data_IF_088084434618
#
_entry.id   IF_088084434618
#
_cell.length_a   1.000
_cell.length_b   1.000
_cell.length_c   1.000
_cell.angle_alpha   90.00
_cell.angle_beta   90.00
_cell.angle_gamma   90.00
#
_symmetry.space_group_name_H-M   'P 1'
#
loop_
_entity.id
_entity.type
_entity.pdbx_description
1 polymer ?
#
# COMPACT_ATOMS: atom_id res chain seq x y z
N UNK A 1 -7.27 -83.26 79.22
CA UNK A 1 -7.71 -83.28 77.61
C UNK A 1 -7.51 -81.60 76.95
N UNK A 2 -6.51 -81.43 76.52
CA UNK A 2 -6.39 -79.77 75.89
C UNK A 2 -5.62 -79.77 74.66
N UNK A 3 -6.58 -79.43 73.23
CA UNK A 3 -6.32 -79.21 72.55
C UNK A 3 -5.26 -77.91 71.97
N UNK A 4 -3.81 -78.12 71.48
CA UNK A 4 -3.37 -76.84 71.37
C UNK A 4 -3.26 -76.79 69.70
N UNK A 5 -4.63 -75.64 69.74
CA UNK A 5 -4.51 -75.13 67.69
C UNK A 5 -3.01 -74.39 67.36
N UNK A 6 -3.31 -74.68 66.44
CA UNK A 6 -1.76 -73.89 65.36
C UNK A 6 -2.65 -72.75 65.09
N UNK A 7 -2.25 -71.61 65.04
CA UNK A 7 -2.80 -70.26 64.74
C UNK A 7 -2.93 -70.37 63.33
N UNK A 8 -3.94 -69.94 62.35
CA UNK A 8 -3.62 -69.95 61.03
C UNK A 8 -3.60 -68.65 60.83
N UNK A 9 -2.57 -67.49 60.72
CA UNK A 9 -2.65 -65.99 60.38
C UNK A 9 -1.59 -65.49 59.55
N UNK A 10 -1.98 -65.62 58.37
CA UNK A 10 -0.77 -64.55 57.38
C UNK A 10 -1.52 -64.82 56.11
N UNK A 11 -2.64 -64.41 55.95
CA UNK A 11 -3.23 -64.64 54.69
C UNK A 11 -3.87 -63.51 54.34
N UNK A 12 -3.75 -62.04 54.52
CA UNK A 12 -4.79 -60.98 53.99
C UNK A 12 -3.76 -59.68 53.93
N UNK A 13 -2.49 -59.55 54.06
CA UNK A 13 -1.61 -58.53 54.03
C UNK A 13 -1.40 -58.50 52.38
N UNK A 14 -1.50 -59.26 51.55
CA UNK A 14 -0.67 -58.98 50.36
C UNK A 14 -1.68 -58.98 49.16
N UNK A 15 -2.88 -58.56 49.53
CA UNK A 15 -3.71 -57.18 48.60
C UNK A 15 -3.74 -56.33 48.34
N UNK A 16 -3.58 -55.75 49.82
CA UNK A 16 -3.75 -54.52 50.14
C UNK A 16 -2.16 -53.81 49.38
N UNK A 17 -1.24 -54.61 50.00
CA UNK A 17 0.29 -53.70 49.41
C UNK A 17 0.89 -53.90 47.83
N UNK A 18 -0.21 -55.09 47.01
CA UNK A 18 -0.34 -54.77 45.83
C UNK A 18 -0.60 -54.20 45.18
N UNK A 19 -2.15 -53.69 45.44
CA UNK A 19 -2.74 -52.43 44.92
C UNK A 19 -2.18 -51.14 44.73
N UNK A 20 -1.59 -50.78 46.37
CA UNK A 20 -0.84 -49.56 46.60
C UNK A 20 0.49 -49.21 46.17
N UNK A 21 1.17 -50.38 45.88
CA UNK A 21 2.57 -50.47 44.83
C UNK A 21 1.74 -50.61 42.89
N UNK A 22 0.76 -51.03 43.11
CA UNK A 22 0.06 -50.64 41.37
C UNK A 22 -0.04 -49.03 41.21
N UNK A 23 -0.86 -48.27 41.98
CA UNK A 23 -1.15 -47.39 42.40
C UNK A 23 0.02 -46.28 42.03
N UNK A 24 0.90 -46.67 43.01
CA UNK A 24 2.10 -45.87 42.98
C UNK A 24 3.03 -46.06 41.70
N UNK A 25 2.69 -46.81 41.02
CA UNK A 25 3.41 -47.30 39.73
C UNK A 25 3.16 -46.53 38.51
N UNK A 26 1.38 -46.40 38.70
CA UNK A 26 0.85 -45.85 37.30
C UNK A 26 1.19 -44.19 37.68
N UNK A 27 0.68 -43.76 38.92
CA UNK A 27 1.25 -42.24 39.31
C UNK A 27 2.51 -41.76 38.74
N UNK A 28 3.64 -42.80 38.88
CA UNK A 28 4.86 -42.32 38.73
C UNK A 28 4.82 -42.07 37.07
N UNK A 29 3.90 -43.24 36.15
CA UNK A 29 4.44 -43.57 35.09
C UNK A 29 3.35 -42.22 34.24
N UNK A 30 2.18 -41.97 35.09
CA UNK A 30 1.57 -40.76 34.09
C UNK A 30 2.28 -39.29 34.59
N UNK A 31 3.02 -39.40 35.76
CA UNK A 31 4.12 -38.57 35.99
C UNK A 31 5.04 -37.92 35.28
N UNK A 32 5.67 -39.28 34.71
CA UNK A 32 6.47 -39.23 33.77
C UNK A 32 6.33 -38.86 32.38
N UNK A 33 5.37 -39.34 32.03
CA UNK A 33 4.53 -39.16 30.65
C UNK A 33 3.92 -37.83 30.67
N UNK A 34 3.49 -36.91 31.92
CA UNK A 34 2.99 -35.00 32.28
C UNK A 34 4.28 -34.82 31.67
N UNK A 35 5.44 -35.18 33.11
CA UNK A 35 6.75 -34.16 32.74
C UNK A 35 7.45 -34.36 31.43
N UNK A 36 7.14 -35.26 30.24
CA UNK A 36 7.73 -35.46 29.27
C UNK A 36 6.73 -34.73 28.17
N UNK A 37 5.52 -34.03 28.57
CA UNK A 37 4.82 -33.65 27.53
C UNK A 37 5.08 -32.59 28.03
N UNK A 38 5.64 -31.94 29.14
CA UNK A 38 5.29 -30.56 29.44
C UNK A 38 7.19 -30.09 29.33
N UNK A 39 7.84 -30.96 29.39
CA UNK A 39 9.27 -30.57 29.30
C UNK A 39 9.66 -31.09 27.81
N UNK A 40 9.13 -31.84 27.18
CA UNK A 40 9.71 -31.72 25.82
C UNK A 40 8.82 -31.11 25.00
N UNK A 41 9.19 -30.06 24.38
CA UNK A 41 8.97 -28.97 23.37
C UNK A 41 8.57 -29.53 21.99
N UNK A 42 7.50 -30.57 22.11
CA UNK A 42 7.43 -31.41 20.88
C UNK A 42 6.28 -30.95 20.30
N UNK A 43 5.52 -29.64 21.13
CA UNK A 43 5.17 -28.56 19.88
C UNK A 43 6.42 -27.85 19.00
N UNK A 44 6.55 -28.92 18.35
CA UNK A 44 7.10 -28.24 17.17
C UNK A 44 6.27 -27.23 16.65
N UNK A 45 6.15 -26.00 17.20
CA UNK A 45 5.66 -24.85 16.32
C UNK A 45 5.81 -24.58 14.90
N UNK A 46 4.65 -24.86 14.06
CA UNK A 46 4.84 -24.60 12.52
C UNK A 46 6.04 -23.54 12.50
N UNK A 47 6.86 -23.13 12.04
CA UNK A 47 7.72 -21.95 11.79
C UNK A 47 7.16 -21.26 11.60
N UNK A 48 6.17 -19.80 11.83
CA UNK A 48 5.58 -18.76 11.67
C UNK A 48 6.64 -17.92 11.52
N UNK A 49 6.58 -16.64 10.33
CA UNK A 49 7.63 -15.80 10.08
C UNK A 49 6.43 -14.47 9.03
N UNK A 50 6.34 -13.87 9.72
CA UNK A 50 5.97 -12.43 8.80
C UNK A 50 6.83 -11.70 8.57
N UNK A 51 7.08 -10.73 7.12
CA UNK A 51 7.79 -10.49 6.27
C UNK A 51 7.41 -9.34 5.42
N UNK A 52 8.16 -8.46 5.36
CA UNK A 52 7.75 -6.88 4.77
C UNK A 52 8.68 -7.09 3.56
N UNK A 53 8.30 -6.67 2.09
CA UNK A 53 9.13 -6.74 0.98
C UNK A 53 8.96 -4.98 0.61
N UNK A 54 10.33 -4.53 0.20
CA UNK A 54 10.36 -3.19 -0.30
C UNK A 54 11.27 -3.79 -1.74
N UNK A 55 10.60 -3.58 -3.10
CA UNK A 55 11.20 -2.94 -3.76
C UNK A 55 11.88 -1.81 -4.27
N UNK A 56 13.33 -1.80 -5.18
CA UNK A 56 13.95 -0.61 -4.95
C UNK A 56 14.20 -0.70 -6.41
N UNK A 57 14.26 0.86 -6.96
CA UNK A 57 14.29 1.02 -8.23
C UNK A 57 15.33 0.52 -9.21
N UNK A 58 16.40 0.18 -8.30
CA UNK A 58 17.77 -0.62 -9.20
C UNK A 58 17.45 -2.19 -9.49
N UNK A 59 16.22 -2.71 -9.19
CA UNK A 59 15.89 -4.13 -9.55
C UNK A 59 15.97 -5.16 -8.03
N UNK A 60 16.47 -4.51 -6.92
CA UNK A 60 16.88 -5.18 -6.00
C UNK A 60 15.94 -5.19 -5.04
N UNK A 61 15.09 -6.40 -4.56
CA UNK A 61 14.06 -6.72 -3.51
C UNK A 61 14.74 -6.79 -2.10
N UNK A 62 14.39 -6.10 -0.97
CA UNK A 62 14.59 -6.25 0.02
C UNK A 62 13.45 -7.05 0.74
N UNK A 63 13.86 -7.67 1.61
CA UNK A 63 12.97 -9.08 2.48
C UNK A 63 13.09 -8.53 3.98
N UNK A 64 12.36 -7.58 4.73
CA UNK A 64 12.77 -7.69 6.01
C UNK A 64 11.94 -8.98 7.28
N UNK A 65 12.04 -8.94 8.06
CA UNK A 65 11.69 -9.83 8.88
C UNK A 65 10.96 -8.79 9.96
N UNK A 66 9.61 -8.85 10.16
CA UNK A 66 9.22 -8.18 10.90
C UNK A 66 8.36 -9.14 12.13
N UNK A 67 8.12 -10.26 12.35
CA UNK A 67 7.79 -11.21 13.46
C UNK A 67 8.30 -12.71 12.94
N UNK A 68 9.19 -13.60 13.92
CA UNK A 68 9.61 -14.74 13.40
C UNK A 68 9.53 -15.48 14.81
N UNK A 69 9.23 -17.22 14.77
CA UNK A 69 9.19 -17.74 15.62
C UNK A 69 9.88 -19.55 15.31
N UNK A 70 11.07 -19.40 15.65
CA UNK A 70 11.87 -20.51 15.23
C UNK A 70 12.20 -20.82 13.59
N UNK A 71 12.67 -20.12 13.21
CA UNK A 71 13.20 -20.20 11.79
C UNK A 71 14.72 -19.66 11.59
N UNK A 72 15.67 -20.91 11.58
CA UNK A 72 17.07 -20.68 11.21
C UNK A 72 17.18 -19.78 10.02
N UNK A 73 18.48 -18.87 10.16
CA UNK A 73 18.66 -18.08 8.64
C UNK A 73 19.23 -18.87 7.49
N UNK A 74 20.19 -20.13 8.08
CA UNK A 74 20.90 -21.22 6.78
C UNK A 74 19.69 -22.04 6.72
N UNK A 75 18.60 -22.22 7.29
CA UNK A 75 17.66 -23.31 6.13
C UNK A 75 16.11 -22.78 5.82
N UNK A 76 16.82 -21.02 5.58
CA UNK A 76 15.45 -20.19 4.75
C UNK A 76 15.86 -19.40 3.73
N UNK A 77 15.38 -19.94 3.03
CA UNK A 77 15.87 -19.87 1.16
C UNK A 77 14.46 -18.75 1.07
N UNK A 78 15.31 -17.71 -0.21
CA UNK A 78 14.56 -17.13 -0.99
C UNK A 78 14.61 -17.90 -2.68
N UNK A 79 13.63 -18.15 -2.92
CA UNK A 79 13.55 -18.67 -4.63
C UNK A 79 12.54 -17.89 -5.50
N UNK A 80 12.54 -17.29 -6.74
CA UNK A 80 11.71 -17.75 -7.74
C UNK A 80 10.42 -18.89 -8.09
N UNK A 81 9.15 -18.76 -7.80
CA UNK A 81 8.60 -19.85 -8.34
C UNK A 81 9.02 -20.66 -9.14
N UNK A 82 9.47 -21.76 -9.53
CA UNK A 82 9.17 -22.26 -10.56
C UNK A 82 11.05 -23.01 -10.92
N UNK A 83 11.65 -21.63 -9.84
CA UNK A 83 12.71 -21.43 -10.30
C UNK A 83 14.11 -21.76 -8.93
N UNK A 84 15.46 -21.44 -9.43
CA UNK A 84 16.47 -21.82 -8.54
C UNK A 84 16.55 -20.59 -7.29
N UNK A 85 17.00 -21.32 -6.26
CA UNK A 85 17.29 -20.19 -5.38
C UNK A 85 17.93 -18.77 -5.53
N UNK A 86 17.34 -17.52 -4.65
CA UNK A 86 17.99 -16.16 -5.69
C UNK A 86 18.74 -16.09 -4.24
N UNK A 87 18.92 -16.19 -2.77
CA UNK A 87 19.01 -15.41 -1.72
C UNK A 87 18.75 -16.55 -0.92
N UNK A 88 19.92 -16.38 0.25
CA UNK A 88 19.42 -16.89 1.88
C UNK A 88 19.70 -15.72 2.46
N UNK A 89 19.48 -15.63 3.60
CA UNK A 89 19.73 -14.74 4.80
C UNK A 89 20.69 -15.32 5.31
N UNK A 90 22.02 -14.21 5.72
CA UNK A 90 23.20 -14.24 5.70
C UNK A 90 23.82 -14.60 7.22
N UNK A 91 24.21 -15.81 7.70
CA UNK A 91 24.74 -16.15 9.24
C UNK A 91 24.45 -17.55 9.42
N UNK A 92 25.18 -17.84 10.82
CA UNK A 92 24.59 -19.33 11.09
C UNK A 92 23.73 -18.63 12.49
N UNK A 93 22.59 -19.20 12.43
CA UNK A 93 22.09 -18.55 13.76
C UNK A 93 20.31 -18.52 13.71
N UNK A 94 19.52 -17.98 14.44
CA UNK A 94 18.06 -18.08 14.31
C UNK A 94 17.98 -16.43 13.63
N UNK A 95 17.45 -16.45 12.61
CA UNK A 95 16.32 -14.91 12.25
C UNK A 95 15.83 -14.73 13.48
N UNK A 96 16.05 -13.28 13.74
CA UNK A 96 15.19 -12.51 14.33
C UNK A 96 14.53 -11.27 13.54
N UNK A 97 13.91 -10.72 14.42
CA UNK A 97 12.99 -9.17 13.77
C UNK A 97 13.72 -8.43 13.87
N UNK A 98 13.63 -7.92 12.23
CA UNK A 98 14.13 -6.64 11.79
C UNK A 98 15.94 -7.17 11.16
N UNK A 99 15.82 -8.85 10.92
CA UNK A 99 16.85 -8.69 10.03
C UNK A 99 16.24 -8.75 8.59
N UNK A 100 17.43 -7.75 7.81
CA UNK A 100 17.24 -7.79 6.05
C UNK A 100 17.93 -8.46 5.32
N UNK A 101 17.33 -8.79 4.18
CA UNK A 101 18.42 -9.40 3.39
C UNK A 101 17.46 -8.97 1.75
N UNK A 102 18.99 -8.65 0.83
CA UNK A 102 18.45 -8.55 -0.39
C UNK A 102 18.49 -8.95 -1.12
N UNK A 103 17.88 -9.29 -2.25
CA UNK A 103 18.11 -10.24 -3.45
C UNK A 103 17.80 -9.49 -5.10
N UNK A 104 18.78 -9.23 -5.98
CA UNK A 104 19.02 -9.54 -7.41
C UNK A 104 20.22 -8.55 -7.26
N UNK A 105 21.22 -8.60 -6.60
CA UNK A 105 22.47 -8.27 -6.97
C UNK A 105 23.42 -9.03 -7.72
N UNK A 106 22.70 -9.96 -8.50
CA UNK A 106 23.54 -10.35 -9.36
C UNK A 106 23.58 -12.35 -9.41
N UNK A 107 22.25 -12.39 -8.07
CA UNK A 107 22.39 -14.08 -7.87
C UNK A 107 21.47 -14.61 -8.27
N UNK A 108 20.02 -13.76 -8.73
CA UNK A 108 19.04 -14.00 -9.45
C UNK A 108 18.86 -12.61 -10.72
N UNK A 109 18.19 -13.04 -11.76
CA UNK A 109 17.12 -12.22 -12.58
C UNK A 109 16.17 -12.59 -12.25
N UNK A 110 15.64 -11.31 -11.92
CA UNK A 110 14.32 -11.12 -11.55
C UNK A 110 13.34 -10.02 -12.38
N UNK A 111 12.01 -10.39 -13.08
CA UNK A 111 10.86 -9.83 -13.74
C UNK A 111 9.95 -9.71 -13.10
N UNK A 112 9.23 -8.87 -14.02
CA UNK A 112 7.95 -8.05 -13.24
C UNK A 112 7.00 -9.30 -13.47
N UNK A 113 6.29 -9.65 -12.53
CA UNK A 113 5.06 -10.57 -12.25
C UNK A 113 5.98 -12.43 -12.08
N UNK A 114 7.37 -12.16 -11.90
CA UNK A 114 7.79 -13.70 -11.17
C UNK A 114 6.97 -13.49 -9.35
N UNK A 115 7.08 -14.66 -8.98
CA UNK A 115 7.01 -14.96 -7.55
C UNK A 115 7.89 -15.29 -6.77
N UNK A 116 8.95 -14.30 -6.04
CA UNK A 116 9.40 -14.85 -5.10
C UNK A 116 8.74 -15.46 -3.93
N UNK A 117 9.03 -16.47 -3.15
CA UNK A 117 8.69 -17.64 -2.17
C UNK A 117 10.01 -17.81 -1.33
N UNK A 118 9.53 -17.44 -0.27
CA UNK A 118 10.10 -17.65 1.06
C UNK A 118 9.87 -18.42 1.80
N UNK A 119 10.81 -19.75 1.63
CA UNK A 119 11.06 -21.32 1.93
C UNK A 119 11.76 -21.60 3.14
N UNK A 120 11.38 -21.98 4.18
CA UNK A 120 11.96 -22.98 5.11
C UNK A 120 12.48 -23.75 5.10
N UNK A 121 12.19 -25.11 5.97
CA UNK A 121 12.62 -26.56 6.10
C UNK A 121 11.45 -27.37 4.89
N UNK A 122 11.16 -26.99 4.36
CA UNK A 122 10.57 -27.58 3.06
C UNK A 122 9.10 -26.79 3.29
N UNK A 123 8.94 -25.81 3.88
CA UNK A 123 7.50 -25.43 3.73
C UNK A 123 7.54 -23.51 3.26
N UNK A 124 6.46 -23.80 2.43
CA UNK A 124 6.35 -22.03 1.78
C UNK A 124 6.13 -21.27 3.03
N UNK A 125 7.06 -19.99 3.46
CA UNK A 125 6.60 -19.59 4.83
C UNK A 125 5.65 -18.02 4.07
N UNK A 126 6.29 -18.09 2.67
CA UNK A 126 5.38 -16.79 2.23
C UNK A 126 5.81 -16.50 0.63
N UNK A 127 4.60 -16.01 0.15
CA UNK A 127 4.92 -15.55 -1.81
C UNK A 127 4.88 -14.29 -1.96
N UNK A 128 5.05 -13.37 -2.44
CA UNK A 128 5.55 -11.95 -2.91
C UNK A 128 5.88 -12.19 -4.22
N UNK A 129 3.99 -11.49 -5.27
CA UNK A 129 4.44 -11.53 -7.02
C UNK A 129 5.54 -10.06 -6.79
N UNK A 130 6.66 -10.42 -7.93
CA UNK A 130 7.34 -9.01 -7.71
C UNK A 130 6.02 -8.19 -8.84
N UNK A 131 6.34 -7.14 -8.47
CA UNK A 131 6.03 -6.02 -9.40
C UNK A 131 6.83 -5.71 -10.80
N UNK A 132 8.19 -5.95 -10.04
CA UNK A 132 9.53 -5.87 -11.03
C UNK A 132 10.04 -4.16 -10.89
N UNK A 133 11.40 -4.24 -11.00
CA UNK A 133 11.87 -2.72 -11.76
C UNK A 133 10.81 -2.45 -12.83
N UNK A 134 10.07 -2.70 -12.72
CA UNK A 134 10.00 -1.10 -13.28
C UNK A 134 8.57 -0.23 -12.83
N UNK A 135 8.60 0.86 -12.16
CA UNK A 135 7.83 1.90 -12.62
C UNK A 135 8.01 1.48 -14.11
N UNK A 136 6.98 0.54 -14.96
CA UNK A 136 6.66 0.90 -16.33
C UNK A 136 6.15 1.91 -17.11
N UNK A 137 7.06 2.93 -16.34
CA UNK A 137 7.26 4.12 -17.28
C UNK A 137 7.47 3.64 -19.06
N UNK A 138 6.95 2.55 -19.27
CA UNK A 138 7.23 1.73 -20.31
C UNK A 138 6.28 2.41 -21.64
N UNK A 139 4.99 3.62 -21.06
CA UNK A 139 4.72 4.38 -22.00
C UNK A 139 5.40 5.62 -21.65
N UNK A 140 6.49 5.87 -21.18
CA UNK A 140 7.77 7.42 -20.67
C UNK A 140 8.93 6.96 -21.81
N UNK A 141 8.97 8.28 -22.10
CA UNK A 141 9.98 8.17 -23.14
C UNK A 141 11.33 8.15 -22.64
N UNK A 142 12.22 7.49 -22.57
CA UNK A 142 13.76 7.23 -22.19
C UNK A 142 14.75 8.34 -22.26
N UNK A 143 14.12 9.51 -22.42
CA UNK A 143 15.09 10.67 -22.28
C UNK A 143 14.41 11.52 -21.11
N UNK A 144 14.29 10.69 -19.98
CA UNK A 144 13.83 11.31 -18.72
C UNK A 144 15.13 12.24 -18.03
N UNK A 145 15.24 14.07 -17.80
CA UNK A 145 15.45 14.41 -16.57
C UNK A 145 15.00 14.98 -15.47
N UNK A 146 14.64 13.94 -14.82
CA UNK A 146 14.29 13.71 -13.59
C UNK A 146 14.65 12.81 -12.49
N UNK A 147 13.64 12.45 -11.13
CA UNK A 147 14.08 11.65 -10.22
C UNK A 147 13.25 10.54 -10.39
N UNK A 148 13.22 9.47 -10.26
CA UNK A 148 12.44 8.08 -9.99
C UNK A 148 12.88 7.87 -8.85
N UNK A 149 12.57 7.95 -7.56
CA UNK A 149 12.40 7.40 -6.78
C UNK A 149 11.57 6.46 -6.08
N UNK A 150 11.71 5.79 -5.09
CA UNK A 150 10.55 4.48 -5.05
C UNK A 150 9.15 5.47 -4.37
N UNK A 151 7.95 5.39 -5.19
CA UNK A 151 7.03 5.82 -4.95
C UNK A 151 6.84 7.01 -4.84
N UNK A 152 7.83 8.13 -5.67
CA UNK A 152 7.68 9.06 -5.58
C UNK A 152 8.34 9.65 -7.83
N UNK A 153 7.60 9.93 -8.04
CA UNK A 153 7.94 11.15 -9.64
C UNK A 153 7.97 12.62 -9.32
N UNK A 154 8.94 12.62 -9.37
CA UNK A 154 10.13 13.78 -9.90
C UNK A 154 10.42 14.98 -10.98
N UNK A 155 8.85 15.07 -11.57
CA UNK A 155 9.40 15.52 -12.71
C UNK A 155 9.71 17.34 -13.01
N UNK A 156 11.28 17.26 -13.48
CA UNK A 156 11.96 18.96 -13.10
C UNK A 156 12.36 19.10 -14.89
N UNK A 157 11.57 18.41 -15.88
CA UNK A 157 12.42 18.32 -17.40
C UNK A 157 11.36 18.22 -17.98
N UNK A 158 11.41 17.61 -19.34
CA UNK A 158 10.33 17.33 -20.39
C UNK A 158 10.16 15.41 -20.22
N UNK A 159 9.14 15.08 -19.60
CA UNK A 159 8.58 13.89 -19.47
C UNK A 159 7.24 13.54 -20.22
N UNK A 160 7.36 12.75 -21.22
CA UNK A 160 6.44 12.23 -22.07
C UNK A 160 6.26 11.11 -20.74
N UNK A 161 4.73 11.31 -20.70
CA UNK A 161 4.90 9.54 -19.61
C UNK A 161 3.38 9.72 -19.10
N UNK A 162 2.46 8.22 -19.53
CA UNK A 162 1.31 7.97 -18.55
C UNK A 162 1.61 7.40 -17.65
N UNK A 163 0.95 7.91 -16.61
CA UNK A 163 0.83 7.39 -15.36
C UNK A 163 -0.29 6.65 -14.84
N UNK A 164 -0.52 5.25 -15.03
CA UNK A 164 -1.83 4.93 -14.60
C UNK A 164 -1.35 3.26 -14.92
N UNK A 165 -1.78 2.80 -13.38
CA UNK A 165 -1.97 1.37 -12.95
C UNK A 165 -2.59 0.61 -13.83
N UNK A 166 -2.46 -0.91 -13.31
CA UNK A 166 -3.36 -1.95 -13.91
C UNK A 166 -4.66 -1.88 -14.28
N UNK A 167 -5.19 -1.48 -12.65
CA UNK A 167 -6.64 -1.69 -12.13
C UNK A 167 -7.09 -0.50 -12.43
N UNK A 168 -6.34 0.33 -13.34
CA UNK A 168 -7.21 1.88 -13.80
C UNK A 168 -6.36 3.17 -13.24
N UNK A 169 -5.90 2.76 -11.88
CA UNK A 169 -5.38 4.00 -11.73
C UNK A 169 -4.16 3.38 -10.52
N UNK A 170 -2.95 4.33 -10.06
CA UNK A 170 -1.96 4.20 -9.12
C UNK A 170 -2.22 4.17 -7.58
N UNK A 171 -1.85 3.76 -6.46
CA UNK A 171 -2.51 3.96 -5.40
C UNK A 171 -0.79 4.50 -4.74
N UNK A 172 0.04 3.80 -5.26
CA UNK A 172 1.37 3.85 -4.74
C UNK A 172 2.47 4.88 -5.55
N UNK A 173 1.75 5.66 -5.67
CA UNK A 173 3.08 6.73 -6.10
C UNK A 173 2.25 8.67 -6.11
N UNK A 174 3.30 8.95 -5.75
CA UNK A 174 3.44 10.54 -5.72
C UNK A 174 3.84 10.76 -6.85
N UNK A 175 3.18 12.10 -7.38
CA UNK A 175 3.83 12.71 -8.66
C UNK A 175 3.69 13.83 -8.45
N UNK A 176 5.19 14.83 -8.62
CA UNK A 176 5.49 15.47 -8.40
C UNK A 176 5.68 16.55 -10.07
N UNK A 177 5.50 18.01 -9.97
CA UNK A 177 6.03 18.42 -11.12
C UNK A 177 6.19 19.92 -11.04
N UNK A 178 7.61 20.14 -10.54
CA UNK A 178 8.26 21.32 -10.45
C UNK A 178 8.08 22.80 -11.73
N UNK A 179 8.29 23.71 -11.10
CA UNK A 179 8.31 25.19 -11.77
C UNK A 179 8.87 25.25 -13.46
N UNK A 180 9.93 23.74 -14.06
CA UNK A 180 10.18 23.56 -15.00
C UNK A 180 9.79 21.90 -15.89
N UNK A 181 9.17 21.69 -14.57
CA UNK A 181 8.87 20.42 -15.45
C UNK A 181 7.64 20.46 -16.34
N UNK A 182 7.80 20.16 -17.57
CA UNK A 182 6.53 19.61 -18.20
C UNK A 182 6.16 18.05 -18.27
N UNK A 183 5.52 17.66 -17.93
CA UNK A 183 4.42 16.31 -18.28
C UNK A 183 3.21 16.36 -19.46
N UNK A 184 3.78 15.28 -20.44
CA UNK A 184 2.77 15.17 -21.53
C UNK A 184 2.23 13.82 -21.76
N UNK A 185 1.08 13.39 -21.01
CA UNK A 185 0.63 12.33 -21.37
C UNK A 185 -0.92 11.88 -19.88
N UNK A 186 -1.18 11.01 -19.32
CA UNK A 186 -2.30 10.52 -18.48
C UNK A 186 -1.47 10.31 -17.45
N UNK A 187 -2.24 11.10 -16.42
CA UNK A 187 -2.10 10.96 -14.91
C UNK A 187 -3.27 10.39 -14.74
N UNK A 188 -3.16 9.16 -13.71
CA UNK A 188 -4.56 8.39 -12.89
C UNK A 188 -4.13 7.81 -11.86
N UNK A 189 -4.87 8.33 -10.91
CA UNK A 189 -4.52 8.44 -9.31
C UNK A 189 -5.51 7.96 -8.50
N UNK A 190 -5.50 6.53 -7.72
CA UNK A 190 -6.59 6.00 -6.86
C UNK A 190 -5.90 6.62 -5.34
N UNK A 191 -7.24 6.24 -4.45
CA UNK A 191 -6.63 6.08 -3.29
C UNK A 191 -5.38 6.06 -2.57
N UNK A 192 -4.62 7.11 -2.25
CA UNK A 192 -3.19 6.40 -1.83
C UNK A 192 -2.10 6.97 -2.68
N UNK A 193 -2.54 7.37 -4.47
CA UNK A 193 -1.50 8.09 -4.79
C UNK A 193 -1.71 9.96 -4.00
N UNK A 194 -0.45 10.67 -4.73
CA UNK A 194 -1.24 12.00 -4.69
C UNK A 194 -0.31 12.67 -6.08
N UNK A 195 -0.73 14.03 -6.13
CA UNK A 195 -0.52 15.08 -7.33
C UNK A 195 -0.09 16.35 -6.51
N UNK A 196 1.31 16.51 -6.94
CA UNK A 196 1.30 18.43 -6.62
C UNK A 196 1.99 19.07 -8.12
N UNK A 197 1.41 19.87 -8.60
CA UNK A 197 1.93 20.66 -8.90
C UNK A 197 2.63 22.30 -8.97
N UNK A 198 3.81 22.44 -9.28
CA UNK A 198 4.17 23.81 -8.46
C UNK A 198 4.70 24.45 -9.58
N UNK A 199 3.87 25.09 -9.74
CA UNK A 199 4.49 26.25 -11.13
C UNK A 199 5.29 25.15 -12.46
N UNK A 200 4.75 23.68 -12.54
CA UNK A 200 4.77 22.64 -13.60
C UNK A 200 4.05 23.20 -14.59
N UNK A 201 4.12 22.17 -15.83
CA UNK A 201 3.01 22.47 -16.63
C UNK A 201 2.50 20.84 -16.87
N UNK A 202 1.83 20.56 -16.61
CA UNK A 202 0.72 19.05 -17.16
C UNK A 202 0.34 19.54 -18.44
N UNK A 203 -0.02 18.57 -19.58
CA UNK A 203 -0.50 18.18 -21.42
C UNK A 203 -0.95 16.73 -21.22
N UNK A 204 -2.71 16.82 -21.19
CA UNK A 204 -2.92 15.69 -21.51
C UNK A 204 -4.19 15.10 -19.89
N UNK A 205 -4.37 14.00 -20.03
CA UNK A 205 -5.47 13.81 -19.01
C UNK A 205 -5.59 13.88 -17.65
N UNK A 206 -5.44 14.56 -16.46
CA UNK A 206 -5.62 13.87 -15.41
C UNK A 206 -7.33 13.11 -14.68
N UNK A 207 -7.31 12.37 -13.72
CA UNK A 207 -8.18 11.41 -13.21
C UNK A 207 -7.58 11.18 -11.76
N UNK A 208 -7.90 12.03 -10.88
CA UNK A 208 -7.74 11.60 -9.43
C UNK A 208 -8.56 11.10 -8.59
N UNK A 209 -8.67 10.14 -7.38
CA UNK A 209 -9.68 10.30 -6.37
C UNK A 209 -9.51 11.22 -5.31
N UNK A 210 -8.22 11.24 -4.80
CA UNK A 210 -7.67 12.74 -4.09
C UNK A 210 -7.47 14.08 -4.40
N UNK A 211 -8.21 14.96 -3.79
CA UNK A 211 -7.78 16.57 -4.19
C UNK A 211 -5.95 16.55 -5.06
N UNK A 212 -5.62 17.15 -5.92
CA UNK A 212 -4.38 17.36 -6.05
C UNK A 212 -3.99 18.98 -5.62
N UNK A 213 -2.97 18.80 -5.50
CA UNK A 213 -2.16 20.00 -4.65
C UNK A 213 -1.87 20.85 -6.61
N UNK A 214 -2.57 21.73 -6.77
CA UNK A 214 -2.38 23.04 -7.71
C UNK A 214 -1.75 24.19 -7.14
N UNK A 215 0.00 24.27 -7.62
CA UNK A 215 -0.08 26.11 -6.87
C UNK A 215 0.31 26.67 -7.75
N UNK A 216 0.66 27.84 -7.67
CA UNK A 216 0.35 29.46 -8.37
C UNK A 216 1.36 29.20 -9.74
N UNK A 217 1.26 29.67 -10.64
CA UNK A 217 1.85 29.51 -11.96
C UNK A 217 1.85 28.36 -12.79
N UNK A 218 1.28 26.76 -12.00
CA UNK A 218 0.91 25.82 -12.78
C UNK A 218 -0.09 26.09 -13.72
N UNK A 219 0.48 25.08 -15.14
CA UNK A 219 -0.55 24.85 -16.35
C UNK A 219 -0.87 23.90 -16.27
N UNK A 220 -2.43 23.45 -16.85
CA UNK A 220 -2.64 22.18 -16.83
C UNK A 220 -3.53 22.12 -18.25
N UNK A 221 -3.34 21.67 -19.28
CA UNK A 221 -3.26 21.43 -20.52
C UNK A 221 -4.18 20.46 -21.15
N UNK A 222 -5.45 19.95 -20.48
CA UNK A 222 -6.27 19.26 -21.04
C UNK A 222 -7.31 18.97 -19.68
N UNK A 223 -8.35 17.39 -19.58
CA UNK A 223 -9.29 17.38 -18.99
C UNK A 223 -8.81 17.16 -17.58
N UNK A 224 -9.30 17.47 -16.75
CA UNK A 224 -9.00 17.27 -14.92
C UNK A 224 -10.75 16.21 -14.31
N UNK A 225 -10.48 15.17 -13.89
CA UNK A 225 -11.23 14.56 -13.07
C UNK A 225 -10.84 13.85 -11.74
N UNK A 226 -11.39 15.16 -11.21
CA UNK A 226 -11.61 14.66 -8.93
C UNK A 226 -12.55 14.16 -9.45
N UNK A 227 -12.48 12.63 -8.71
CA UNK A 227 -13.29 11.92 -8.24
C UNK A 227 -13.50 11.56 -6.80
N UNK A 228 -14.67 10.96 -6.42
CA UNK A 228 -15.10 11.18 -5.18
C UNK A 228 -13.87 9.76 -4.46
N UNK A 229 -12.82 10.61 -3.22
CA UNK A 229 -11.67 10.12 -2.40
C UNK A 229 -11.65 10.61 -1.21
N UNK A 230 -13.22 10.09 -0.82
CA UNK A 230 -12.87 9.45 0.90
C UNK A 230 -12.84 10.95 2.14
N UNK A 231 -12.54 12.20 1.41
CA UNK A 231 -12.36 13.26 2.11
C UNK A 231 -12.78 14.74 1.25
N UNK A 232 -14.07 15.42 1.76
CA UNK A 232 -14.68 16.00 1.15
C UNK A 232 -14.19 17.61 1.37
N UNK A 233 -12.79 17.80 0.97
CA UNK A 233 -11.83 18.55 0.12
C UNK A 233 -12.42 19.45 -0.59
N UNK A 234 -11.13 20.55 -1.34
CA UNK A 234 -11.78 21.42 -1.85
C UNK A 234 -10.36 21.60 -2.81
N UNK A 235 -10.67 21.06 -3.99
CA UNK A 235 -9.84 21.33 -5.16
C UNK A 235 -10.07 23.14 -5.35
N UNK A 236 -8.40 23.95 -5.16
CA UNK A 236 -7.85 25.09 -5.01
C UNK A 236 -6.96 24.98 -6.11
N UNK A 237 -7.33 26.31 -6.89
CA UNK A 237 -6.36 26.52 -7.99
C UNK A 237 -5.75 28.32 -7.47
N UNK A 238 -4.57 27.53 -7.33
CA UNK A 238 -3.71 29.11 -6.56
C UNK A 238 -3.76 30.08 -7.56
N UNK A 239 -3.68 31.25 -7.10
CA UNK A 239 -3.44 32.11 -8.05
C UNK A 239 -2.13 31.85 -9.25
N UNK A 240 -2.69 32.76 -10.00
CA UNK A 240 -1.80 32.75 -11.70
C UNK A 240 -1.88 30.95 -12.11
N UNK A 241 -2.92 30.29 -11.91
CA UNK A 241 -3.03 28.52 -12.22
C UNK A 241 -3.58 28.93 -13.55
N UNK A 242 -3.06 28.13 -14.21
CA UNK A 242 -4.28 28.09 -15.80
C UNK A 242 -5.17 26.57 -16.04
N UNK A 243 -5.76 26.59 -16.28
CA UNK A 243 -6.36 25.11 -16.78
C UNK A 243 -7.07 25.52 -18.31
N UNK A 244 -6.47 24.80 -19.04
CA UNK A 244 -7.04 24.89 -20.63
C UNK A 244 -7.51 23.10 -21.27
N UNK A 245 -8.65 23.42 -20.86
CA UNK A 245 -9.37 22.20 -20.84
C UNK A 245 -10.61 22.21 -20.02
N UNK A 246 -11.16 20.93 -19.12
CA UNK A 246 -12.97 20.72 -18.46
C UNK A 246 -12.27 20.47 -17.23
N UNK A 247 -12.94 20.62 -15.88
CA UNK A 247 -13.11 20.14 -14.41
C UNK A 247 -14.12 19.52 -14.56
N UNK A 248 -14.31 18.33 -14.02
CA UNK A 248 -15.27 17.51 -13.40
C UNK A 248 -14.77 17.16 -12.11
N UNK A 249 -15.75 17.98 -10.94
CA UNK A 249 -15.59 17.20 -9.84
C UNK A 249 -16.62 16.48 -9.25
N UNK A 250 -16.29 15.33 -8.66
CA UNK A 250 -17.63 14.78 -7.74
C UNK A 250 -17.61 14.50 -6.10
N UNK A 251 -17.84 15.61 -5.77
CA UNK A 251 -18.13 15.47 -4.15
C UNK A 251 -16.89 16.87 -3.75
N UNK A 252 -16.34 17.43 -4.65
CA UNK A 252 -15.17 18.21 -3.98
C UNK A 252 -15.69 19.80 -4.22
N UNK A 253 -15.72 20.56 -3.70
CA UNK A 253 -15.48 21.89 -4.02
C UNK A 253 -14.40 22.45 -5.01
N UNK A 254 -14.77 23.19 -6.05
CA UNK A 254 -13.47 23.64 -6.50
C UNK A 254 -13.74 25.51 -6.57
N UNK A 255 -12.72 25.96 -6.02
CA UNK A 255 -12.13 26.97 -5.89
C UNK A 255 -11.09 28.11 -6.19
N UNK A 256 -11.48 28.99 -6.99
CA UNK A 256 -10.33 29.63 -8.15
C UNK A 256 -9.97 30.77 -7.07
N UNK A 257 -8.57 30.84 -6.75
CA UNK A 257 -8.20 32.26 -6.22
C UNK A 257 -7.90 33.43 -7.85
N UNK A 258 -7.07 34.44 -7.04
CA UNK A 258 -7.04 35.64 -7.77
C UNK A 258 -5.99 35.63 -8.47
N UNK A 259 -6.39 35.60 -10.01
CA UNK A 259 -5.37 35.05 -11.20
C UNK A 259 -5.74 33.76 -11.80
N UNK A 260 -6.08 33.27 -11.10
CA UNK A 260 -6.32 31.62 -11.59
C UNK A 260 -7.72 31.66 -13.02
N UNK A 261 -7.22 30.80 -14.15
CA UNK A 261 -7.90 30.77 -15.15
C UNK A 261 -8.81 29.42 -15.55
N UNK A 262 -9.54 29.22 -16.10
CA UNK A 262 -10.07 28.36 -16.13
C UNK A 262 -10.27 28.40 -18.16
N UNK A 263 -10.20 27.72 -18.97
CA UNK A 263 -10.48 27.77 -20.70
C UNK A 263 -11.31 26.94 -20.96
N UNK A 264 -12.83 26.69 -20.60
CA UNK A 264 -13.51 25.24 -20.17
C UNK A 264 -14.30 25.74 -19.41
N UNK A 265 -15.14 24.05 -19.60
CA UNK A 265 -16.36 24.19 -18.64
C UNK A 265 -15.78 23.49 -17.04
N UNK A 266 -16.67 23.81 -16.30
CA UNK A 266 -16.42 23.66 -14.99
C UNK A 266 -17.89 22.83 -14.30
N UNK A 267 -17.83 21.63 -13.64
CA UNK A 267 -19.02 20.94 -13.44
C UNK A 267 -18.40 20.49 -12.21
N UNK A 268 -19.14 21.09 -11.09
CA UNK A 268 -18.87 19.79 -10.11
C UNK A 268 -20.64 19.29 -9.57
N UNK A 269 -20.56 18.05 -9.33
CA UNK A 269 -21.38 17.24 -8.62
C UNK A 269 -21.77 16.87 -7.41
N UNK A 270 -22.86 16.08 -6.58
CA UNK A 270 -22.69 15.60 -5.50
C UNK A 270 -22.23 14.26 -5.39
N UNK A 271 -21.75 13.93 -4.64
CA UNK A 271 -21.38 12.99 -3.59
C UNK A 271 -22.43 12.21 -3.31
N UNK A 272 -22.36 10.68 -3.47
CA UNK A 272 -24.21 9.98 -2.65
C UNK A 272 -23.62 10.14 -1.59
N UNK A 273 -24.65 11.02 -0.61
CA UNK A 273 -24.66 11.09 0.72
C UNK A 273 -24.18 12.23 1.76
N UNK A 274 -23.46 12.76 1.09
CA UNK A 274 -23.02 14.15 1.62
C UNK A 274 -23.74 15.71 1.24
N UNK A 275 -24.08 16.47 2.27
CA UNK A 275 -24.55 17.66 2.45
C UNK A 275 -23.98 18.21 1.47
N UNK A 276 -24.85 19.44 0.70
CA UNK A 276 -24.29 20.48 -0.14
C UNK A 276 -23.76 21.54 0.36
N UNK A 277 -22.54 21.78 -0.07
CA UNK A 277 -21.45 22.89 0.66
C UNK A 277 -21.47 23.54 -0.46
N UNK A 278 -20.39 24.32 -0.75
CA UNK A 278 -19.83 25.66 -1.54
C UNK A 278 -19.48 24.52 -2.64
N UNK A 279 -20.42 24.76 -4.35
CA UNK A 279 -19.93 24.09 -5.10
C UNK A 279 -18.83 24.43 -6.12
N UNK A 280 -19.04 25.69 -6.90
CA UNK A 280 -17.70 26.71 -7.02
C UNK A 280 -17.34 27.70 -6.96
N UNK A 281 -16.54 28.52 -6.59
CA UNK A 281 -16.12 29.49 -5.63
C UNK A 281 -14.97 30.45 -6.22
N UNK A 282 -15.29 31.29 -6.75
CA UNK A 282 -14.05 32.34 -7.54
C UNK A 282 -14.08 33.30 -6.89
N UNK A 283 -12.45 33.99 -6.60
CA UNK A 283 -12.30 34.78 -5.74
C UNK A 283 -11.26 36.02 -6.71
N UNK A 284 -11.44 36.97 -6.50
CA UNK A 284 -10.30 37.86 -7.05
C UNK A 284 -10.64 38.26 -8.44
N UNK A 285 -9.93 38.06 -9.55
CA UNK A 285 -9.49 38.73 -10.56
C UNK A 285 -9.81 36.89 -11.81
N UNK A 286 -10.09 36.23 -11.18
CA UNK A 286 -10.27 34.96 -11.43
C UNK A 286 -11.13 34.60 -12.63
N UNK A 287 -10.80 33.70 -13.82
CA UNK A 287 -11.93 33.54 -15.15
C UNK A 287 -12.52 31.91 -14.98
N UNK A 288 -13.58 31.84 -15.42
CA UNK A 288 -14.33 30.43 -15.98
C UNK A 288 -14.06 31.11 -17.46
N UNK A 289 -13.67 30.75 -18.68
CA UNK A 289 -14.09 31.08 -20.08
C UNK A 289 -14.75 30.02 -20.61
N UNK A 290 -16.46 29.57 -19.95
CA UNK A 290 -16.96 28.44 -20.47
C UNK A 290 -18.11 28.55 -19.57
N UNK A 291 -18.63 27.31 -19.41
CA UNK A 291 -19.93 27.14 -18.62
C UNK A 291 -19.58 26.53 -17.11
N UNK A 292 -20.08 27.45 -16.10
CA UNK A 292 -20.46 26.97 -14.54
C UNK A 292 -21.15 26.26 -13.68
N UNK A 293 -21.43 24.92 -13.77
CA UNK A 293 -22.27 24.34 -14.10
C UNK A 293 -21.98 23.44 -12.04
N UNK A 294 -22.91 23.82 -11.33
CA UNK A 294 -22.80 23.47 -9.68
C UNK A 294 -24.48 22.95 -9.93
N UNK A 295 -24.60 21.28 -9.73
CA UNK A 295 -25.91 20.56 -9.62
C UNK A 295 -25.99 20.45 -7.88
N UNK A 296 -27.18 20.77 -7.01
CA UNK A 296 -27.51 20.96 -5.75
C UNK A 296 -25.88 22.02 -4.89
N UNK A 297 -24.83 22.39 -5.58
CA UNK A 297 -24.53 23.13 -5.05
C UNK A 297 -24.64 24.67 -5.30
N UNK A 298 -24.20 25.46 -4.86
CA UNK A 298 -24.37 27.41 -5.16
C UNK A 298 -22.80 27.52 -6.01
N UNK A 299 -22.96 28.42 -7.08
CA UNK A 299 -21.86 29.01 -7.72
C UNK A 299 -21.61 30.27 -7.22
N UNK A 300 -20.28 30.63 -6.51
CA UNK A 300 -20.15 32.00 -6.15
C UNK A 300 -19.56 32.65 -7.04
N UNK A 301 -19.54 33.71 -7.40
CA UNK A 301 -18.91 34.47 -8.01
C UNK A 301 -18.68 35.82 -7.18
N UNK A 302 -16.89 35.87 -6.80
CA UNK A 302 -16.66 37.34 -6.51
C UNK A 302 -16.83 38.58 -7.38
N UNK A 303 -16.48 39.65 -7.15
CA UNK A 303 -17.13 40.74 -7.71
C UNK A 303 -16.20 41.35 -8.72
N UNK A 304 -15.14 40.88 -8.83
CA UNK A 304 -13.78 41.02 -9.94
C UNK A 304 -13.87 40.08 -10.84
N UNK A 305 -14.27 38.52 -10.26
CA UNK A 305 -14.59 37.51 -10.96
C UNK A 305 -15.57 37.17 -12.35
N UNK A 306 -15.28 36.85 -13.23
CA UNK A 306 -15.79 36.42 -14.21
C UNK A 306 -16.45 35.03 -14.97
N UNK A 307 -17.34 34.62 -15.28
CA UNK A 307 -17.92 33.32 -16.17
C UNK A 307 -18.53 33.90 -17.61
N UNK A 308 -18.09 33.78 -18.51
CA UNK A 308 -18.25 33.96 -19.74
C UNK A 308 -19.29 33.61 -20.32
N UNK A 309 -19.76 32.27 -20.01
CA UNK A 309 -20.90 31.57 -20.57
C UNK A 309 -21.85 31.42 -19.42
N UNK A 310 -22.59 30.55 -19.04
CA UNK A 310 -23.83 29.76 -18.00
C UNK A 310 -23.32 29.47 -16.79
N UNK A 311 -23.90 30.01 -15.96
CA UNK A 311 -24.03 29.73 -14.71
C UNK A 311 -25.31 28.84 -14.24
N UNK A 312 -25.01 27.69 -14.44
CA UNK A 312 -25.94 26.39 -13.95
C UNK A 312 -25.97 26.12 -12.48
N UNK A 313 -27.23 26.45 -11.53
CA UNK A 313 -27.37 26.07 -10.08
C UNK A 313 -28.60 25.36 -10.47
N UNK A 314 -28.77 23.85 -9.53
CA UNK A 314 -29.74 22.75 -10.11
C UNK A 314 -30.39 22.88 -8.47
N UNK A 315 -31.04 23.85 -7.82
CA UNK A 315 -31.29 22.92 -6.73
C UNK A 315 -32.72 22.15 -6.35
#
# INVERSE_FOLDING_TARGET
>A
MSIRRLNHSNRAVSTVLGMVLMVGIITMSMAVLAAALLSGGLYDHQPRAEFVYQEKASGEVLIGVESVQSLAAGDTRIQVKGGSGCGSWGGSGSLEKGAVTAVGDGSCSLAAGDVIQIVGDSVLLDSYKLRGVSPTYERCSEKFEGRLADGEIEVTGNLKCDIVGEDGGRTDVDVIIDDSGHLDGTVKLNEGGSLNIDGGELTGQLETENVPSIDGGSEINGDMTVAEGGSGDTLQLKSDTRVEGKIHSAGETVNLKDGSEVIGDVTVVPAPGEDPGDGIDLKGNSLIDGDANATEYDVVVGPDATVTDEITENQ
#
